data_IF_972781177164
#
_entry.id   IF_972781177164
#
_cell.length_a   1.000
_cell.length_b   1.000
_cell.length_c   1.000
_cell.angle_alpha   90.00
_cell.angle_beta   90.00
_cell.angle_gamma   90.00
#
_symmetry.space_group_name_H-M   'P 1'
#
loop_
_entity.id
_entity.type
_entity.pdbx_description
1 polymer ?
#
# COMPACT_ATOMS: atom_id res chain seq x y z
N UNK A 1 5.46 -21.15 19.24
CA UNK A 1 5.19 -19.68 19.48
C UNK A 1 3.70 -19.56 19.86
N UNK A 2 2.99 -18.50 20.72
CA UNK A 2 2.11 -18.58 21.65
C UNK A 2 0.95 -18.30 20.79
N UNK A 3 0.96 -17.90 19.78
CA UNK A 3 0.06 -18.02 18.59
C UNK A 3 -1.08 -19.61 18.27
N UNK A 4 0.48 -20.61 18.59
CA UNK A 4 -0.39 -21.90 17.87
C UNK A 4 -0.52 -22.71 19.22
N UNK A 5 -0.51 -22.12 20.49
CA UNK A 5 -1.02 -22.66 21.63
C UNK A 5 -2.12 -21.96 22.48
N UNK A 6 -2.86 -21.29 21.19
CA UNK A 6 -4.03 -20.82 21.95
C UNK A 6 -4.26 -19.30 23.30
N UNK A 7 -3.09 -19.09 23.60
CA UNK A 7 -2.65 -18.49 24.88
C UNK A 7 -2.73 -16.91 24.11
N UNK A 8 -3.26 -16.65 22.94
CA UNK A 8 -3.39 -14.96 22.18
C UNK A 8 -5.04 -14.89 21.94
N UNK A 9 -5.53 -14.06 22.53
CA UNK A 9 -7.09 -13.98 22.26
C UNK A 9 -7.28 -13.46 21.13
N UNK A 10 -8.40 -14.26 20.20
CA UNK A 10 -8.69 -14.16 18.85
C UNK A 10 -8.52 -15.43 18.24
N UNK A 11 -8.87 -15.98 17.38
CA UNK A 11 -9.23 -17.22 16.46
C UNK A 11 -7.21 -18.01 16.25
N UNK A 12 -7.66 -19.09 16.58
CA UNK A 12 -6.08 -19.88 16.79
C UNK A 12 -5.88 -19.73 15.17
N UNK A 13 -4.62 -19.20 15.12
CA UNK A 13 -3.53 -19.28 14.28
C UNK A 13 -2.83 -20.94 13.81
N UNK A 14 -2.95 -21.14 12.95
CA UNK A 14 -2.44 -22.42 12.07
C UNK A 14 -0.23 -22.43 12.55
N UNK A 15 0.23 -23.56 12.27
CA UNK A 15 1.59 -23.45 12.18
C UNK A 15 1.89 -22.52 11.25
N UNK A 16 3.41 -21.74 11.54
CA UNK A 16 3.79 -20.82 9.87
C UNK A 16 4.27 -21.89 8.65
N UNK A 17 3.42 -21.36 7.71
CA UNK A 17 3.74 -22.10 6.80
C UNK A 17 4.85 -21.26 5.63
N UNK A 18 5.83 -21.98 4.75
CA UNK A 18 6.39 -21.29 4.02
C UNK A 18 5.96 -21.16 2.46
N UNK A 19 5.97 -19.78 2.38
CA UNK A 19 5.55 -19.43 0.94
C UNK A 19 5.76 -20.00 0.05
N UNK A 20 5.12 -20.27 -1.11
CA UNK A 20 5.49 -20.82 -2.28
C UNK A 20 6.24 -20.07 -2.66
N UNK A 21 7.15 -20.40 -3.81
CA UNK A 21 8.04 -19.58 -4.40
C UNK A 21 7.48 -19.10 -5.73
N UNK A 22 5.85 -19.63 -6.02
CA UNK A 22 5.24 -18.97 -7.29
C UNK A 22 4.31 -17.45 -6.82
N UNK A 23 4.28 -17.72 -5.28
CA UNK A 23 3.51 -16.48 -5.03
C UNK A 23 3.93 -15.10 -5.09
N UNK A 24 3.48 -14.04 -4.84
CA UNK A 24 3.89 -12.79 -4.56
C UNK A 24 5.25 -12.98 -3.32
N UNK A 25 6.75 -12.66 -3.66
CA UNK A 25 7.26 -12.20 -2.44
C UNK A 25 8.20 -10.74 -2.34
N UNK A 26 8.15 -10.45 -1.24
CA UNK A 26 8.52 -9.12 -0.53
C UNK A 26 9.69 -9.02 0.31
N UNK A 27 10.63 -8.16 0.07
CA UNK A 27 11.69 -7.81 1.29
C UNK A 27 11.43 -6.35 1.36
N UNK A 28 11.29 -5.96 2.54
CA UNK A 28 11.19 -4.80 3.43
C UNK A 28 13.02 -4.22 3.62
N UNK A 29 13.51 -2.96 3.24
CA UNK A 29 15.05 -2.51 4.17
C UNK A 29 14.06 -1.27 4.60
N UNK A 30 15.14 -1.39 6.52
CA UNK A 30 14.54 0.19 6.35
C UNK A 30 15.76 1.13 6.27
N UNK A 31 16.05 2.38 7.04
CA UNK A 31 17.27 2.91 7.41
C UNK A 31 18.36 2.67 7.67
N UNK A 32 19.51 2.36 6.50
CA UNK A 32 20.95 1.88 6.58
C UNK A 32 20.65 0.54 6.10
N UNK A 33 19.47 -0.17 5.68
CA UNK A 33 19.72 -1.04 4.94
C UNK A 33 19.54 -0.73 2.99
N UNK A 34 19.19 0.61 2.96
CA UNK A 34 19.11 0.86 1.55
C UNK A 34 19.58 2.21 1.23
N UNK A 35 20.10 3.14 -0.34
CA UNK A 35 19.99 4.64 -0.15
C UNK A 35 19.73 4.69 -1.49
N UNK A 36 19.54 6.02 -1.99
CA UNK A 36 19.25 6.39 -2.72
C UNK A 36 19.99 7.87 -3.41
N UNK A 37 20.55 7.36 -4.29
CA UNK A 37 21.70 8.81 -5.07
C UNK A 37 21.65 8.37 -6.65
N UNK A 38 21.45 9.88 -7.10
CA UNK A 38 21.94 10.09 -8.57
C UNK A 38 20.57 9.04 -9.37
N UNK A 39 19.08 8.74 -8.98
CA UNK A 39 18.48 8.40 -9.28
C UNK A 39 18.40 6.69 -9.14
N UNK A 40 19.90 6.32 -8.77
CA UNK A 40 19.81 4.86 -8.77
C UNK A 40 19.39 4.45 -7.39
N UNK A 41 19.41 3.05 -6.79
CA UNK A 41 18.61 2.44 -5.51
C UNK A 41 19.57 1.55 -5.02
N UNK A 42 20.21 1.82 -3.97
CA UNK A 42 21.37 0.58 -3.20
C UNK A 42 20.40 -0.17 -2.30
N UNK A 43 20.45 -1.41 -2.03
CA UNK A 43 19.85 -2.46 -1.18
C UNK A 43 21.07 -2.99 -0.84
N UNK A 44 21.47 -3.40 0.10
CA UNK A 44 22.49 -3.85 1.53
C UNK A 44 22.31 -5.63 0.68
N UNK A 45 23.57 -5.80 0.29
CA UNK A 45 24.00 -7.20 0.16
C UNK A 45 23.20 -7.45 -1.52
N UNK A 46 22.31 -6.28 -2.00
CA UNK A 46 22.19 -6.71 -3.20
C UNK A 46 23.09 -5.83 -4.41
N UNK A 47 23.21 -4.60 -4.27
CA UNK A 47 23.78 -3.81 -4.80
C UNK A 47 22.97 -2.18 -5.33
N UNK A 48 23.69 -1.78 -6.70
CA UNK A 48 23.17 -0.47 -7.23
C UNK A 48 22.18 -0.96 -8.27
N UNK A 49 20.66 -0.61 -8.25
CA UNK A 49 20.15 -0.39 -9.60
C UNK A 49 19.55 0.34 -10.07
N UNK A 50 18.55 0.73 -11.23
CA UNK A 50 18.29 2.23 -11.95
C UNK A 50 17.00 1.30 -12.39
N UNK A 51 15.75 1.60 -11.13
CA UNK A 51 14.23 1.58 -11.29
C UNK A 51 13.98 2.70 -12.32
N UNK A 52 12.63 2.32 -12.87
CA UNK A 52 11.90 3.26 -13.71
C UNK A 52 10.96 3.98 -12.47
N UNK A 53 11.12 5.10 -12.79
CA UNK A 53 10.65 5.81 -10.85
C UNK A 53 8.51 6.40 -12.17
N UNK A 54 8.01 5.31 -10.99
CA UNK A 54 6.59 6.46 -11.79
C UNK A 54 6.38 7.46 -10.92
N UNK A 55 7.17 8.65 -10.07
CA UNK A 55 7.33 9.63 -9.68
C UNK A 55 8.59 10.00 -8.80
N UNK A 56 8.36 11.44 -8.77
CA UNK A 56 9.71 11.52 -8.18
C UNK A 56 9.18 11.63 -6.49
N UNK A 57 9.88 11.14 -5.36
CA UNK A 57 9.83 10.88 -4.19
C UNK A 57 9.80 12.58 -3.48
N UNK A 58 9.03 12.79 -2.91
CA UNK A 58 8.62 14.42 -2.61
C UNK A 58 9.82 14.32 -1.37
N UNK A 59 10.01 13.17 -0.07
CA UNK A 59 11.04 13.53 1.16
C UNK A 59 12.09 12.51 1.13
N UNK A 60 12.75 12.04 2.08
CA UNK A 60 13.95 10.70 2.13
C UNK A 60 12.82 9.74 2.40
N UNK A 61 12.78 8.68 2.05
CA UNK A 61 11.78 7.70 2.65
C UNK A 61 12.45 6.98 3.67
N UNK A 62 11.44 6.48 4.30
CA UNK A 62 11.71 5.55 5.83
C UNK A 62 12.19 4.02 5.38
N UNK A 63 11.91 3.92 4.38
CA UNK A 63 11.50 2.41 4.02
C UNK A 63 11.49 2.28 2.79
N UNK A 64 12.08 0.89 1.78
CA UNK A 64 11.66 0.84 0.85
C UNK A 64 11.26 -1.04 1.21
N UNK A 65 10.73 -1.11 -0.31
CA UNK A 65 10.03 -2.68 -0.40
C UNK A 65 9.96 -3.27 -1.57
N UNK A 66 10.88 -4.69 -2.07
CA UNK A 66 11.01 -5.13 -3.20
C UNK A 66 9.84 -5.60 -2.94
N UNK A 67 9.26 -5.47 -4.30
CA UNK A 67 8.05 -6.81 -4.21
C UNK A 67 8.68 -7.37 -6.12
N UNK A 68 8.04 -9.24 -5.29
CA UNK A 68 7.87 -9.47 -6.51
C UNK A 68 6.79 -9.82 -6.81
N UNK A 69 5.80 -9.83 -8.00
CA UNK A 69 4.65 -10.42 -8.72
C UNK A 69 4.74 -11.91 -8.89
N UNK A 70 3.45 -12.30 -9.47
CA UNK A 70 3.27 -13.85 -9.42
C UNK A 70 4.00 -13.86 -11.30
N UNK A 71 3.62 -12.28 -11.91
CA UNK A 71 4.26 -11.89 -12.97
C UNK A 71 5.94 -12.09 -13.50
N UNK A 72 6.57 -12.47 -11.89
CA UNK A 72 8.25 -12.13 -12.15
C UNK A 72 8.46 -11.10 -12.30
N UNK A 73 7.73 -9.54 -12.17
CA UNK A 73 7.99 -8.28 -12.22
C UNK A 73 8.39 -8.10 -10.95
N UNK A 74 9.60 -6.73 -10.85
CA UNK A 74 9.95 -5.96 -9.98
C UNK A 74 9.19 -5.10 -9.70
N UNK A 75 9.19 -4.50 -8.27
CA UNK A 75 8.53 -2.87 -7.97
C UNK A 75 9.23 -2.83 -6.54
N UNK A 76 9.27 -1.38 -6.67
CA UNK A 76 9.73 -1.00 -5.38
C UNK A 76 8.87 -0.10 -4.83
N UNK A 77 8.45 0.04 -3.51
CA UNK A 77 7.59 0.29 -2.81
C UNK A 77 8.50 1.12 -1.83
N UNK A 78 8.06 2.78 -2.12
CA UNK A 78 8.78 3.35 -0.86
C UNK A 78 8.46 4.29 0.04
N UNK A 79 8.09 4.05 1.45
CA UNK A 79 7.52 4.69 2.26
C UNK A 79 8.33 5.99 2.49
N UNK A 80 7.18 7.50 2.46
CA UNK A 80 7.68 8.21 2.82
C UNK A 80 6.84 9.17 3.34
N UNK A 81 7.64 10.14 4.72
CA UNK A 81 6.64 11.00 5.24
C UNK A 81 6.08 12.17 4.81
N UNK A 82 5.24 12.49 5.01
CA UNK A 82 4.73 14.29 4.57
C UNK A 82 3.71 14.54 5.19
N UNK A 83 4.33 15.75 5.23
CA UNK A 83 3.69 17.00 6.52
C UNK A 83 2.66 16.98 5.52
N UNK A 84 1.13 17.20 6.41
CA UNK A 84 -0.55 17.74 5.80
C UNK A 84 -0.05 18.89 5.81
N UNK A 85 -0.78 19.26 4.48
CA UNK A 85 -1.34 20.77 4.60
C UNK A 85 -2.66 20.90 5.08
N UNK A 86 -2.52 21.90 6.18
CA UNK A 86 -3.72 22.19 6.79
C UNK A 86 -4.37 23.41 6.00
N UNK A 87 -5.43 23.26 5.05
CA UNK A 87 -5.96 24.51 4.78
C UNK A 87 -7.10 24.79 5.20
N UNK A 88 -7.92 26.05 5.36
CA UNK A 88 -8.80 26.27 6.25
C UNK A 88 -10.67 25.69 5.01
N UNK A 89 -11.13 24.89 5.76
CA UNK A 89 -12.66 23.83 4.26
C UNK A 89 -12.97 25.78 4.16
N UNK A 90 -13.16 25.91 3.04
CA UNK A 90 -13.38 26.94 1.75
C UNK A 90 -15.34 26.58 1.61
N UNK A 91 -15.28 25.16 2.18
CA UNK A 91 -16.99 24.99 2.13
C UNK A 91 -17.28 24.62 3.57
N UNK A 92 -18.74 24.37 3.89
CA UNK A 92 -19.40 23.99 4.92
C UNK A 92 -18.92 22.35 4.91
N UNK A 93 -19.13 21.64 5.76
CA UNK A 93 -19.15 20.17 5.85
C UNK A 93 -19.66 19.63 5.24
N UNK A 94 -19.99 18.64 4.97
CA UNK A 94 -21.01 17.59 4.75
C UNK A 94 -20.90 16.27 4.98
N UNK A 95 -21.41 15.67 5.32
CA UNK A 95 -21.61 14.18 5.55
C UNK A 95 -21.85 13.87 4.26
N UNK A 96 -20.74 12.05 4.39
CA UNK A 96 -21.26 11.48 3.14
C UNK A 96 -21.52 10.11 3.53
N UNK A 97 -22.52 9.37 2.97
CA UNK A 97 -22.77 7.94 3.19
C UNK A 97 -22.34 7.28 2.02
N UNK A 98 -21.96 6.15 2.34
CA UNK A 98 -21.71 5.29 0.99
C UNK A 98 -22.52 3.89 1.05
N UNK A 99 -23.02 3.72 -0.83
CA UNK A 99 -23.95 2.50 -0.96
C UNK A 99 -23.63 1.61 -2.02
N UNK A 100 -23.85 0.80 -2.18
CA UNK A 100 -23.69 -0.50 -3.19
C UNK A 100 -24.71 0.72 -4.69
N UNK A 101 -26.09 0.96 -4.51
CA UNK A 101 -26.80 0.92 -5.01
C UNK A 101 -26.69 2.69 -5.55
N UNK A 102 -26.57 3.23 -4.50
CA UNK A 102 -26.55 5.04 -4.75
C UNK A 102 -25.03 4.99 -3.90
N UNK A 103 -23.73 5.28 -5.25
CA UNK A 103 -22.35 5.01 -4.46
C UNK A 103 -22.18 6.17 -3.00
N UNK A 104 -22.73 7.59 -3.32
CA UNK A 104 -22.63 8.59 -2.31
C UNK A 104 -23.74 9.46 -2.29
N UNK A 105 -24.57 9.29 -0.76
CA UNK A 105 -25.85 10.63 -0.66
C UNK A 105 -24.85 11.11 0.40
N UNK A 106 -25.04 12.59 -0.16
CA UNK A 106 -24.44 13.81 0.76
C UNK A 106 -25.42 14.43 1.77
N UNK A 107 -24.99 15.18 2.71
CA UNK A 107 -25.70 15.58 3.64
C UNK A 107 -27.14 16.76 3.53
N UNK A 108 -26.39 17.03 2.20
CA UNK A 108 -27.26 18.16 1.33
C UNK A 108 -28.00 18.28 0.94
N UNK A 109 -28.25 16.74 0.56
CA UNK A 109 -30.06 16.01 -0.11
C UNK A 109 -28.84 15.41 -1.77
N UNK A 110 -27.69 15.76 -2.15
CA UNK A 110 -27.37 15.79 -3.35
C UNK A 110 -27.02 13.92 -3.45
N UNK A 111 -26.42 13.41 -4.46
CA UNK A 111 -26.52 12.03 -4.78
C UNK A 111 -25.87 11.92 -6.01
N UNK A 112 -24.71 11.01 -5.86
CA UNK A 112 -23.53 10.17 -6.83
C UNK A 112 -24.12 9.19 -7.29
N UNK A 113 -24.55 8.59 -8.37
CA UNK A 113 -24.75 7.48 -8.77
C UNK A 113 -23.94 6.40 -8.62
N UNK A 114 -24.28 5.11 -8.51
CA UNK A 114 -23.15 3.67 -8.51
C UNK A 114 -22.91 3.55 -10.00
N UNK A 115 -21.91 3.06 -10.52
CA UNK A 115 -21.24 2.56 -11.84
C UNK A 115 -22.27 1.40 -11.94
N UNK A 116 -22.93 1.09 -12.95
CA UNK A 116 -23.53 -0.57 -13.16
C UNK A 116 -22.57 -1.10 -13.52
N UNK A 117 -22.10 -2.10 -12.26
CA UNK A 117 -21.09 -3.16 -11.95
C UNK A 117 -21.30 -4.68 -12.74
N UNK A 118 -22.90 -4.53 -13.14
CA UNK A 118 -23.62 -5.89 -14.05
C UNK A 118 -22.74 -6.23 -14.93
N UNK A 119 -21.53 -5.82 -15.62
CA UNK A 119 -20.61 -5.61 -17.05
C UNK A 119 -19.31 -5.98 -16.90
N UNK A 120 -19.08 -6.34 -15.64
CA UNK A 120 -17.50 -6.39 -15.07
C UNK A 120 -17.54 -7.80 -14.81
N UNK A 121 -18.25 -8.35 -14.58
CA UNK A 121 -18.10 -9.86 -14.34
C UNK A 121 -18.57 -11.19 -15.53
N UNK A 122 -17.31 -10.90 -16.50
CA UNK A 122 -17.27 -11.60 -17.68
C UNK A 122 -15.66 -12.23 -18.37
#
# INVERSE_FOLDING_TARGET
>A
FNSCKGKRKGKKIGSPKFKKKTNQQSARFRIGGFSIKGGKVYLAKIGNFSPIWSRDLPFAPSSVTVIKDCANRYFLSFVVEVETVNIDAKNQSIGIDLGIKTFAVMSNGEKAQSPDYSKLDR
#
